data_IF_758080922711
#
_entry.id   IF_758080922711
#
_cell.length_a   1.000
_cell.length_b   1.000
_cell.length_c   1.000
_cell.angle_alpha   90.00
_cell.angle_beta   90.00
_cell.angle_gamma   90.00
#
_symmetry.space_group_name_H-M   'P 1'
#
loop_
_entity.id
_entity.type
_entity.pdbx_description
1 polymer ?
#
# COMPACT_ATOMS: atom_id res chain seq x y z
N UNK A 1 -20.49 0.22 -4.68
CA UNK A 1 -19.46 0.61 -6.21
C UNK A 1 -18.62 -0.49 -5.78
N UNK A 2 -18.59 -1.26 -6.94
CA UNK A 2 -17.19 -2.06 -7.37
C UNK A 2 -16.37 -0.86 -8.59
N UNK A 3 -15.29 -0.91 -7.64
CA UNK A 3 -13.92 -0.36 -8.63
C UNK A 3 -13.35 -1.48 -8.61
N UNK A 4 -12.19 -1.25 -9.85
CA UNK A 4 -10.78 -2.23 -10.00
C UNK A 4 -10.11 -1.33 -9.38
N UNK A 5 -9.08 -1.57 -8.66
CA UNK A 5 -7.74 -1.41 -7.76
C UNK A 5 -6.59 -2.90 -8.39
N UNK A 6 -5.06 -1.76 -8.89
CA UNK A 6 -4.00 -2.19 -8.94
C UNK A 6 -3.01 -2.04 -8.15
N UNK A 7 -2.30 -3.02 -7.69
CA UNK A 7 -0.96 -2.84 -6.62
C UNK A 7 -0.14 -2.79 -7.37
N UNK A 8 1.13 -2.43 -7.21
CA UNK A 8 2.70 -2.16 -8.30
C UNK A 8 3.47 -2.02 -7.26
N UNK A 9 4.23 -2.41 -7.90
CA UNK A 9 5.79 -2.65 -6.68
C UNK A 9 6.68 -2.19 -7.63
N UNK A 10 8.12 -1.25 -7.36
CA UNK A 10 9.11 -1.21 -7.95
C UNK A 10 10.46 -1.12 -7.37
N UNK A 11 11.18 -2.30 -7.51
CA UNK A 11 12.12 -2.19 -6.95
C UNK A 11 13.36 -0.97 -6.57
N UNK A 12 13.17 -0.19 -7.50
CA UNK A 12 13.85 0.97 -7.29
C UNK A 12 13.45 2.31 -6.30
N UNK A 13 12.32 1.62 -5.75
CA UNK A 13 11.91 2.69 -5.10
C UNK A 13 10.80 1.76 -3.42
N UNK A 14 12.20 0.81 -3.08
CA UNK A 14 11.84 -0.41 -2.57
C UNK A 14 10.77 -0.47 -1.50
N UNK A 15 10.67 1.10 -0.73
CA UNK A 15 9.71 1.50 0.40
C UNK A 15 8.26 1.72 -0.08
N UNK A 16 8.30 1.91 -1.66
CA UNK A 16 6.88 2.12 -1.68
C UNK A 16 5.96 1.25 -2.29
N UNK A 17 4.69 1.21 -2.33
CA UNK A 17 3.67 0.65 -2.99
C UNK A 17 2.88 1.67 -3.59
N UNK A 18 2.44 1.20 -4.90
CA UNK A 18 1.45 2.01 -5.57
C UNK A 18 0.56 1.45 -5.54
N UNK A 19 -1.19 1.82 -5.35
CA UNK A 19 -2.22 1.20 -5.64
C UNK A 19 -2.90 2.40 -6.29
N UNK A 20 -3.54 2.42 -7.17
CA UNK A 20 -4.36 2.62 -8.35
C UNK A 20 -5.90 2.16 -8.39
N UNK A 21 -6.74 3.23 -7.93
CA UNK A 21 -8.29 2.66 -7.97
C UNK A 21 -9.08 3.48 -9.12
N UNK A 22 -9.90 2.80 -9.80
CA UNK A 22 -10.14 3.19 -11.03
C UNK A 22 -11.95 2.70 -10.68
N UNK A 23 -12.39 3.99 -10.91
CA UNK A 23 -13.93 4.27 -10.82
C UNK A 23 -14.76 4.31 -12.16
N UNK A 24 -15.40 3.28 -12.83
CA UNK A 24 -15.65 3.79 -14.19
C UNK A 24 -16.33 4.71 -14.59
N UNK A 25 -16.00 5.83 -15.46
CA UNK A 25 -16.55 6.98 -15.60
C UNK A 25 -15.93 8.15 -14.86
N UNK A 26 -14.60 8.30 -14.04
CA UNK A 26 -14.04 8.93 -12.87
C UNK A 26 -12.22 8.66 -13.58
N UNK A 27 -11.49 9.48 -13.33
CA UNK A 27 -10.52 9.66 -13.18
C UNK A 27 -9.68 8.78 -12.57
N UNK A 28 -8.60 7.75 -12.82
CA UNK A 28 -7.94 6.78 -11.81
C UNK A 28 -7.39 7.78 -10.52
N UNK A 29 -7.45 6.95 -9.22
CA UNK A 29 -6.99 7.99 -8.07
C UNK A 29 -5.29 7.01 -8.16
N UNK A 30 -4.29 7.86 -8.01
CA UNK A 30 -3.03 7.43 -7.81
C UNK A 30 -2.48 7.35 -5.99
N UNK A 31 -2.46 6.25 -5.50
CA UNK A 31 -2.05 6.32 -3.57
C UNK A 31 -0.87 5.56 -3.52
N UNK A 32 0.60 6.74 -3.29
CA UNK A 32 1.44 6.18 -2.69
C UNK A 32 1.50 5.99 -1.70
N UNK A 33 2.25 4.62 -0.51
CA UNK A 33 2.09 4.65 0.74
C UNK A 33 3.06 3.50 0.92
N UNK A 34 3.90 3.13 2.15
CA UNK A 34 4.90 2.34 2.81
C UNK A 34 4.60 1.21 2.45
N UNK A 35 5.37 0.56 1.95
CA UNK A 35 5.28 -1.02 1.64
C UNK A 35 5.07 -1.92 3.22
N UNK A 36 5.95 -1.78 3.96
CA UNK A 36 5.18 -1.65 5.64
C UNK A 36 4.30 -1.31 6.20
N UNK A 37 3.40 -0.38 6.05
CA UNK A 37 2.30 0.16 6.86
C UNK A 37 1.23 -0.85 5.90
N UNK A 38 1.54 -1.14 4.93
CA UNK A 38 0.91 -2.25 4.09
C UNK A 38 0.72 -3.49 4.83
N UNK A 39 2.03 -3.71 4.96
CA UNK A 39 2.35 -5.17 5.86
C UNK A 39 1.32 -4.90 7.26
N UNK A 40 1.72 -4.29 7.98
CA UNK A 40 1.35 -4.16 9.50
C UNK A 40 -0.26 -4.59 9.23
N UNK A 41 -0.78 -2.99 8.27
CA UNK A 41 -2.87 -3.36 8.02
C UNK A 41 -2.89 -4.47 8.06
N UNK A 42 -2.22 -5.64 7.55
CA UNK A 42 -2.34 -6.80 7.07
C UNK A 42 -2.74 -7.17 8.59
N UNK A 43 -2.23 -6.69 9.61
CA UNK A 43 -1.61 -7.83 10.74
C UNK A 43 -2.99 -7.22 11.91
N UNK A 44 -2.61 -6.11 11.89
CA UNK A 44 -3.29 -5.13 12.81
C UNK A 44 -3.69 -3.76 12.32
N UNK A 45 -4.09 -3.03 13.26
CA UNK A 45 -4.35 -1.72 12.62
C UNK A 45 -3.43 -0.94 12.53
N UNK A 46 -3.16 -0.20 11.40
CA UNK A 46 -2.16 0.51 10.77
C UNK A 46 -2.61 2.29 10.60
N UNK A 47 -1.77 3.23 10.55
CA UNK A 47 -1.97 4.41 9.75
C UNK A 47 -0.38 5.23 9.44
N UNK A 48 -0.44 5.76 8.45
CA UNK A 48 1.00 6.78 7.94
C UNK A 48 0.37 7.97 7.18
N UNK A 49 0.73 9.40 8.09
CA UNK A 49 -0.21 10.27 7.18
C UNK A 49 -1.84 10.34 7.10
N UNK A 50 -2.42 9.85 5.73
CA UNK A 50 -3.31 9.90 5.02
C UNK A 50 -4.02 8.73 4.83
N UNK A 51 -3.45 7.78 5.54
CA UNK A 51 -3.64 6.25 4.99
C UNK A 51 -3.33 5.18 6.27
N UNK A 52 -4.86 4.86 6.19
CA UNK A 52 -4.96 3.95 7.43
C UNK A 52 -5.26 2.46 7.22
N UNK A 53 -4.87 1.55 7.75
CA UNK A 53 -4.79 0.16 7.05
C UNK A 53 -4.95 -0.60 7.97
N UNK A 54 -6.73 -1.78 8.08
CA UNK A 54 -6.60 -2.18 9.12
C UNK A 54 -7.06 -3.83 8.34
N UNK A 55 -6.77 -4.95 9.35
CA UNK A 55 -7.95 -6.32 8.91
C UNK A 55 -9.11 -6.34 9.58
N UNK A 56 -10.36 -7.01 9.18
CA UNK A 56 -11.48 -7.06 9.32
C UNK A 56 -12.15 -8.37 8.69
N UNK A 57 -12.38 -9.14 9.28
CA UNK A 57 -12.71 -10.68 9.61
C UNK A 57 -14.59 -10.42 9.37
N UNK A 58 -14.40 -11.51 7.93
CA UNK A 58 -15.85 -11.77 7.58
C UNK A 58 -16.99 -12.65 7.69
N UNK A 59 -16.51 -13.01 9.54
CA UNK A 59 -16.93 -14.00 10.22
C UNK A 59 -17.34 -15.09 9.89
N UNK A 60 -16.99 -15.71 8.69
CA UNK A 60 -16.80 -17.11 7.69
C UNK A 60 -15.31 -17.68 7.87
N UNK A 61 -14.45 -17.23 8.75
CA UNK A 61 -12.86 -17.97 8.42
C UNK A 61 -11.92 -16.91 7.54
N UNK A 62 -12.25 -16.19 6.67
CA UNK A 62 -11.78 -14.87 5.83
C UNK A 62 -11.64 -13.59 6.31
N UNK A 63 -10.64 -12.45 5.71
CA UNK A 63 -10.58 -11.76 6.36
C UNK A 63 -10.61 -10.37 5.11
N UNK A 64 -11.11 -9.50 4.75
CA UNK A 64 -11.00 -8.14 4.68
C UNK A 64 -9.71 -7.00 4.94
N UNK A 65 -8.97 -6.75 3.46
CA UNK A 65 -8.74 -5.23 3.99
C UNK A 65 -9.04 -3.98 3.90
N UNK A 66 -9.05 -3.46 5.15
CA UNK A 66 -10.00 -1.93 4.92
C UNK A 66 -8.78 -1.23 4.68
N UNK A 67 -9.39 0.10 3.61
CA UNK A 67 -8.05 1.35 3.24
C UNK A 67 -8.66 2.58 3.19
N UNK A 68 -7.95 3.40 4.20
CA UNK A 68 -9.06 5.01 4.41
C UNK A 68 -7.91 5.24 3.98
N UNK A 69 -8.15 6.11 2.99
CA UNK A 69 -7.12 7.31 2.45
C UNK A 69 -7.97 8.88 2.51
N UNK A 70 -7.09 9.74 2.69
CA UNK A 70 -7.63 11.20 2.72
C UNK A 70 -7.45 11.79 4.06
N UNK A 71 -7.96 12.65 3.85
CA UNK A 71 -8.33 13.84 5.06
C UNK A 71 -9.53 14.20 5.23
N UNK A 72 -10.72 14.54 6.33
CA UNK A 72 -11.51 15.43 6.83
C UNK A 72 -11.36 16.38 6.05
N UNK A 73 -12.79 17.06 5.23
CA UNK A 73 -13.50 16.45 4.66
C UNK A 73 -13.70 15.07 3.74
N UNK A 74 -12.45 14.91 2.88
CA UNK A 74 -12.44 14.33 1.64
C UNK A 74 -11.74 12.85 2.18
N UNK A 75 -12.41 11.91 2.93
CA UNK A 75 -11.97 10.45 2.80
C UNK A 75 -12.72 9.68 2.42
N UNK A 76 -11.83 8.60 1.96
CA UNK A 76 -12.29 7.44 1.04
C UNK A 76 -12.05 5.81 1.27
N UNK A 77 -13.38 5.84 1.48
CA UNK A 77 -13.07 4.02 2.42
C UNK A 77 -13.21 2.75 1.48
N UNK A 78 -12.32 2.04 1.58
CA UNK A 78 -12.08 1.00 0.42
C UNK A 78 -11.65 -0.40 1.19
N UNK A 79 -12.94 -1.65 1.02
CA UNK A 79 -13.01 -3.04 1.41
C UNK A 79 -12.62 -3.51 0.31
N UNK A 80 -11.05 -4.60 0.56
CA UNK A 80 -10.81 -5.55 -0.79
C UNK A 80 -10.21 -7.07 0.08
N UNK A 81 -10.39 -8.35 -0.88
CA UNK A 81 -10.29 -9.13 -0.61
C UNK A 81 -8.71 -9.15 0.33
N UNK A 82 -8.23 -9.68 1.68
CA UNK A 82 -7.00 -10.09 1.93
C UNK A 82 -5.74 -10.80 1.51
N UNK A 83 -6.49 -11.63 0.80
CA UNK A 83 -5.60 -13.48 0.29
C UNK A 83 -4.98 -12.52 -1.04
N UNK A 84 -5.32 -11.84 -1.87
CA UNK A 84 -4.67 -11.56 -3.27
C UNK A 84 -3.37 -10.82 -2.60
N UNK A 85 -3.84 -9.39 -1.75
CA UNK A 85 -3.03 -8.25 -1.43
C UNK A 85 -1.70 -8.75 -0.45
N UNK A 86 -2.14 -9.73 0.12
CA UNK A 86 -0.83 -10.77 1.19
C UNK A 86 -0.24 -11.29 0.60
N UNK A 87 -0.88 -12.26 -0.68
CA UNK A 87 0.00 -13.01 -1.60
C UNK A 87 0.98 -12.20 -2.65
N UNK A 88 0.36 -11.05 -3.29
CA UNK A 88 1.11 -9.80 -3.79
C UNK A 88 2.55 -9.25 -2.65
N UNK A 89 2.30 -8.98 -1.29
CA UNK A 89 2.91 -8.14 -0.01
C UNK A 89 3.87 -8.88 -0.17
N UNK A 90 3.70 -11.20 -0.22
CA UNK A 90 4.67 -11.79 0.06
C UNK A 90 5.94 -11.62 -1.12
N UNK A 91 5.24 -11.77 -2.47
CA UNK A 91 6.32 -11.68 -3.32
C UNK A 91 7.42 -10.53 -3.55
N UNK A 92 6.77 -9.11 -3.39
CA UNK A 92 7.38 -7.80 -2.87
C UNK A 92 8.86 -8.11 -2.49
N UNK A 93 8.10 -8.88 -0.89
CA UNK A 93 9.24 -9.10 0.17
C UNK A 93 10.33 -10.19 -0.53
N UNK A 94 10.08 -11.20 -1.71
CA UNK A 94 10.68 -11.92 -2.34
C UNK A 94 11.73 -10.86 -3.16
N UNK A 95 11.54 -10.16 -3.86
CA UNK A 95 12.07 -9.15 -4.91
C UNK A 95 13.32 -8.44 -3.78
N UNK A 96 12.79 -7.45 -2.76
CA UNK A 96 13.13 -6.84 -2.18
C UNK A 96 13.12 -7.31 -0.77
N UNK A 97 13.77 -8.20 -0.07
CA UNK A 97 13.67 -8.58 1.08
C UNK A 97 13.62 -7.29 2.43
N UNK A 98 12.86 -7.64 3.35
CA UNK A 98 13.10 -6.52 4.89
C UNK A 98 14.30 -6.41 5.03
N UNK A 99 14.63 -4.75 5.24
CA UNK A 99 16.05 -4.60 5.67
C UNK A 99 17.52 -4.60 4.91
N UNK A 100 16.81 -4.81 3.57
CA UNK A 100 17.51 -4.27 2.34
C UNK A 100 16.97 -3.72 1.10
N UNK A 101 16.07 -2.61 1.33
CA UNK A 101 15.90 -1.78 0.67
C UNK A 101 16.81 -0.95 0.71
N UNK A 102 17.84 -1.01 1.27
CA UNK A 102 19.07 0.32 1.06
C UNK A 102 19.93 0.15 0.21
N UNK A 103 20.48 -1.95 0.15
CA UNK A 103 21.39 -2.42 -1.04
C UNK A 103 21.47 -1.52 -1.87
N UNK A 104 20.94 -1.12 -2.43
CA UNK A 104 21.10 -0.29 -4.34
C UNK A 104 20.31 1.52 -4.12
N UNK A 105 20.40 1.99 -3.03
CA UNK A 105 20.37 3.43 -2.91
C UNK A 105 21.50 4.00 -2.56
N UNK A 106 21.98 4.74 -3.45
CA UNK A 106 23.49 5.63 -3.30
C UNK A 106 23.11 6.89 -2.36
N UNK A 107 22.85 6.44 -1.28
CA UNK A 107 22.50 8.06 -0.32
C UNK A 107 23.72 9.20 -0.70
N UNK A 108 24.65 9.19 -1.39
CA UNK A 108 25.56 10.07 -1.33
C UNK A 108 25.19 11.25 -2.60
N UNK A 109 24.26 10.43 -3.82
CA UNK A 109 23.74 11.05 -4.89
C UNK A 109 22.16 12.17 -4.51
N UNK A 110 21.80 11.29 -3.24
CA UNK A 110 20.36 12.46 -2.48
C UNK A 110 20.94 13.67 -2.20
N UNK A 111 21.90 13.40 -1.44
CA UNK A 111 22.29 14.81 -0.78
C UNK A 111 22.58 15.98 -1.53
N UNK A 112 22.95 15.76 -3.14
CA UNK A 112 23.42 16.87 -4.00
C UNK A 112 21.68 17.42 -4.62
N UNK A 113 20.87 16.68 -3.91
CA UNK A 113 19.29 17.58 -4.70
C UNK A 113 18.87 18.48 -4.00
N UNK A 114 19.69 18.59 -2.52
CA UNK A 114 18.96 19.48 -1.76
C UNK A 114 19.43 20.77 -1.39
N UNK A 115 20.55 20.93 -2.45
CA UNK A 115 21.48 22.22 -2.77
C UNK A 115 21.19 23.32 -3.86
#
# INVERSE_FOLDING_TARGET
>A
MLISCEFSYDVRDPYAVTLILDSEGEHPVRWVFSRELLADGLTGSAGEGDVTVWPESDGGGGWFLWLEVGRDPHTALFEMPAEPVTEWLLETYGLVPEGQESTGVEWDALTHLIE
#
